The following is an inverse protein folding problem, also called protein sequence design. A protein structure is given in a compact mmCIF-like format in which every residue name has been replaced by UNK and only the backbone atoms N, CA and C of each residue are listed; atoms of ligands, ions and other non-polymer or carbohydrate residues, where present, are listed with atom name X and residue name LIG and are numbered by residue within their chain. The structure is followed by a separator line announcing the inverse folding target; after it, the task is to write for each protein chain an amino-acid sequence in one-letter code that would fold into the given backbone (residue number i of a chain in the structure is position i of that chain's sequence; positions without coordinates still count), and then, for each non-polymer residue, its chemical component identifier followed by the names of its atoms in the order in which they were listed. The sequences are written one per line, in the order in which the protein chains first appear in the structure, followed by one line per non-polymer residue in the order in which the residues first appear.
data_IF_830506393195
#
_entry.id   IF_830506393195
#
_cell.length_a   1.000
_cell.length_b   1.000
_cell.length_c   1.000
_cell.angle_alpha   90.00
_cell.angle_beta   90.00
_cell.angle_gamma   90.00
#
_symmetry.space_group_name_H-M   'P 1'
#
loop_
_entity.id
_entity.type
_entity.pdbx_description
1 polymer ?
#
# COMPACT_ATOMS: atom_id res chain seq x y z
N UNK A 1 6.85 1.88 -2.66
CA UNK A 1 7.01 3.49 -1.80
C UNK A 1 5.64 4.63 -1.92
N UNK A 2 5.68 4.49 -3.85
CA UNK A 2 4.08 5.54 -3.84
C UNK A 2 3.31 5.11 -3.13
N UNK A 3 2.56 4.00 -2.98
CA UNK A 3 1.74 3.23 -2.98
C UNK A 3 1.64 3.38 -1.01
N UNK A 4 2.56 3.21 -0.72
CA UNK A 4 2.83 3.72 0.56
C UNK A 4 2.35 4.95 1.27
N UNK A 5 2.96 5.84 0.96
CA UNK A 5 2.93 7.39 0.69
C UNK A 5 1.79 7.55 0.82
N UNK A 6 0.80 7.34 -0.13
CA UNK A 6 -0.25 7.02 -0.84
C UNK A 6 -1.10 6.66 0.13
N UNK A 7 -1.42 5.72 1.17
CA UNK A 7 -2.13 5.19 1.97
C UNK A 7 -1.75 5.93 3.04
N UNK A 8 -0.64 6.19 3.94
CA UNK A 8 -0.35 7.16 4.98
C UNK A 8 -0.93 8.25 4.77
N UNK A 9 -1.24 8.74 3.95
CA UNK A 9 -1.91 10.28 3.16
C UNK A 9 -3.46 10.25 3.80
N UNK A 10 -3.96 8.92 3.22
CA UNK A 10 -5.45 8.38 3.56
C UNK A 10 -5.48 8.32 4.47
N UNK A 11 -4.63 7.38 5.86
CA UNK A 11 -5.24 7.24 6.65
C UNK A 11 -5.73 8.05 8.14
N UNK A 12 -5.66 9.04 7.86
CA UNK A 12 -6.73 9.91 8.69
C UNK A 12 -7.75 10.35 8.07
N UNK A 13 -8.04 10.29 6.93
CA UNK A 13 -9.08 10.95 6.38
C UNK A 13 -10.58 9.64 6.33
N UNK A 14 -9.54 8.80 5.90
CA UNK A 14 -10.43 7.32 5.74
C UNK A 14 -10.85 7.13 7.07
N UNK A 15 -10.44 7.12 8.19
CA UNK A 15 -10.38 6.95 9.64
C UNK A 15 -12.21 6.46 9.86
N UNK A 16 -13.14 7.36 9.67
CA UNK A 16 -14.32 7.38 9.66
C UNK A 16 -14.81 6.48 9.14
N UNK A 17 -14.83 6.09 7.93
CA UNK A 17 -15.34 5.38 6.72
C UNK A 17 -14.96 4.00 7.31
N UNK A 18 -13.66 3.85 8.02
CA UNK A 18 -13.03 2.53 8.21
C UNK A 18 -13.86 1.93 9.67
N UNK A 19 -14.03 2.91 10.47
CA UNK A 19 -15.16 2.58 11.77
C UNK A 19 -16.72 2.48 11.31
N UNK A 20 -16.67 3.06 10.32
CA UNK A 20 -18.11 2.43 9.60
C UNK A 20 -18.43 1.76 9.00
N UNK A 21 -17.09 0.53 8.98
CA UNK A 21 -17.05 -0.72 8.65
C UNK A 21 -16.52 -0.69 6.84
N UNK A 22 -16.27 0.37 6.50
CA UNK A 22 -15.61 0.18 4.85
C UNK A 22 -14.26 0.04 4.90
N UNK A 23 -13.71 -0.85 3.89
CA UNK A 23 -12.54 -1.05 4.31
C UNK A 23 -11.83 -0.65 2.93
N UNK A 24 -10.56 -0.22 2.87
CA UNK A 24 -10.05 -0.15 1.19
C UNK A 24 -8.27 -0.75 1.01
N UNK A 25 -7.70 -1.72 0.40
CA UNK A 25 -6.19 -1.65 0.35
C UNK A 25 -5.84 -1.42 -1.21
N UNK A 26 -4.72 -1.04 -1.21
CA UNK A 26 -3.89 -1.03 -2.07
C UNK A 26 -2.37 -1.21 -2.05
N UNK A 27 -2.17 -2.44 -3.31
CA UNK A 27 -0.67 -2.24 -3.46
C UNK A 27 -0.44 -2.53 -4.96
N UNK A 28 0.75 -2.35 -5.06
CA UNK A 28 1.85 -2.67 -6.48
C UNK A 28 1.87 -3.79 -6.76
N UNK A 29 1.67 -4.14 -7.73
CA UNK A 29 2.33 -5.24 -8.73
C UNK A 29 2.79 -5.14 -10.34
N UNK A 30 3.67 -5.62 -11.14
CA UNK A 30 4.28 -5.96 -12.24
C UNK A 30 2.57 -4.68 -13.34
N UNK A 31 1.93 -5.30 -12.85
CA UNK A 31 0.55 -4.94 -13.88
C UNK A 31 0.22 -3.53 -13.64
N UNK A 32 1.23 -3.04 -12.14
CA UNK A 32 0.39 -1.37 -11.69
C UNK A 32 0.11 -1.60 -10.37
N UNK A 33 -0.89 -0.66 -9.99
CA UNK A 33 -1.86 -0.59 -9.02
C UNK A 33 -3.12 -1.30 -8.94
N UNK A 34 -3.69 -2.32 -7.78
CA UNK A 34 -4.62 -2.76 -7.66
C UNK A 34 -5.01 -2.11 -6.34
N UNK A 35 -5.80 -1.64 -5.92
CA UNK A 35 -6.86 -1.05 -5.18
C UNK A 35 -7.95 -2.00 -4.86
N UNK A 36 -8.24 -2.52 -4.15
CA UNK A 36 -9.97 -2.97 -3.39
C UNK A 36 -10.77 -2.42 -2.48
N UNK A 37 -12.19 -2.93 -2.18
CA UNK A 37 -12.91 -1.62 -1.66
C UNK A 37 -13.65 -2.82 -1.21
N UNK A 38 -14.09 -2.28 0.49
CA UNK A 38 -14.84 -3.45 0.94
C UNK A 38 -16.11 -2.66 1.76
N UNK A 39 -17.24 -3.11 2.17
CA UNK A 39 -18.42 -2.30 3.08
C UNK A 39 -19.66 -2.23 2.32
N UNK A 40 -19.97 -0.64 2.52
CA UNK A 40 -21.28 -0.43 1.94
C UNK A 40 -21.90 -0.38 0.90
N UNK A 41 -22.27 -1.27 0.02
CA UNK A 41 -22.30 -0.96 -1.34
C UNK A 41 -23.04 0.20 -2.19
N UNK A 42 -23.53 0.98 -0.98
CA UNK A 42 -24.13 2.87 -1.26
C UNK A 42 -23.42 3.36 -1.41
N UNK A 43 -21.98 3.25 -0.78
CA UNK A 43 -21.15 4.34 -0.65
C UNK A 43 -19.97 4.05 -1.18
N UNK A 44 -19.45 2.68 -1.96
CA UNK A 44 -18.46 2.45 -2.42
C UNK A 44 -18.17 3.63 -3.37
N UNK A 45 -18.83 3.56 -4.38
CA UNK A 45 -18.65 4.50 -5.30
C UNK A 45 -17.69 6.36 -4.86
N UNK A 46 -18.48 6.94 -3.64
CA UNK A 46 -18.24 7.31 -2.68
C UNK A 46 -17.11 7.66 -2.46
N UNK A 47 -16.43 6.39 -1.91
CA UNK A 47 -15.21 6.03 -1.14
C UNK A 47 -14.37 6.01 -2.95
N UNK A 48 -14.69 5.55 -3.48
CA UNK A 48 -13.58 5.51 -4.97
C UNK A 48 -13.24 6.71 -5.68
N UNK A 49 -14.40 7.17 -6.01
CA UNK A 49 -14.03 8.89 -6.68
C UNK A 49 -13.05 9.37 -5.58
N UNK A 50 -13.59 9.31 -4.05
CA UNK A 50 -12.63 10.12 -2.97
C UNK A 50 -11.46 9.63 -3.20
N UNK A 51 -11.05 8.38 -3.20
CA UNK A 51 -9.51 7.96 -3.46
C UNK A 51 -8.99 8.06 -5.16
N UNK A 52 -9.61 7.97 -5.96
CA UNK A 52 -9.09 8.13 -6.79
C UNK A 52 -8.61 9.93 -7.01
N UNK A 53 -9.43 10.70 -6.94
CA UNK A 53 -9.53 12.37 -6.78
C UNK A 53 -7.78 12.78 -5.81
N UNK A 54 -7.79 11.80 -4.30
CA UNK A 54 -6.91 12.19 -4.65
C UNK A 54 -5.58 11.35 -4.88
N UNK A 55 -5.35 10.07 -5.35
CA UNK A 55 -4.29 9.69 -6.15
C UNK A 55 -3.60 10.39 -7.19
N UNK A 56 -4.72 11.04 -8.15
CA UNK A 56 -4.52 11.69 -9.02
C UNK A 56 -4.00 13.22 -8.88
N UNK A 57 -4.11 13.94 -7.60
CA UNK A 57 -3.50 14.79 -7.46
C UNK A 57 -1.99 15.16 -6.37
N UNK A 58 -2.03 13.78 -5.70
CA UNK A 58 -0.52 13.33 -5.16
C UNK A 58 0.53 14.47 -4.11
N UNK A 59 -0.52 14.62 -3.65
CA UNK A 59 0.37 15.87 -2.52
C UNK A 59 1.27 14.92 -1.54
N UNK A 60 2.17 15.29 -1.52
CA UNK A 60 3.23 14.27 -0.89
C UNK A 60 4.28 15.46 0.36
N UNK A 61 4.05 14.77 1.44
CA UNK A 61 4.99 15.48 2.30
C UNK A 61 6.37 14.56 2.41
N UNK A 62 7.47 15.91 1.83
CA UNK A 62 8.66 15.37 1.97
C UNK A 62 9.30 14.80 3.48
N UNK A 63 8.89 14.78 4.47
CA UNK A 63 9.16 14.57 5.45
C UNK A 63 8.48 13.00 5.88
N UNK A 64 7.12 13.23 5.95
CA UNK A 64 6.73 11.54 5.69
C UNK A 64 7.47 10.70 4.76
N UNK A 65 7.68 11.59 3.59
CA UNK A 65 8.63 10.36 2.10
C UNK A 65 10.02 9.79 3.29
N UNK A 66 10.87 10.43 3.90
CA UNK A 66 11.75 10.19 4.49
C UNK A 66 11.25 9.15 5.43
N UNK A 67 10.17 9.46 6.33
CA UNK A 67 9.92 8.71 7.29
C UNK A 67 9.55 7.27 6.79
N UNK A 68 9.14 7.25 5.76
CA UNK A 68 8.08 5.81 5.26
C UNK A 68 9.57 4.57 4.48
N UNK A 69 10.21 5.78 3.98
CA UNK A 69 11.44 5.18 3.02
C UNK A 69 12.56 4.60 4.41
N UNK A 70 12.80 4.93 5.17
CA UNK A 70 12.86 4.57 6.12
C UNK A 70 12.64 2.88 6.96
N UNK A 71 11.65 3.44 7.02
CA UNK A 71 10.91 1.97 7.65
C UNK A 71 10.87 0.89 6.80
N UNK A 72 10.42 1.05 5.25
CA UNK A 72 10.50 0.49 3.99
C UNK A 72 11.94 -0.36 4.17
N UNK A 73 13.36 0.39 4.35
CA UNK A 73 14.52 0.12 4.47
C UNK A 73 14.82 -1.50 5.75
N UNK A 74 14.10 -0.43 6.73
CA UNK A 74 14.22 -1.63 7.71
C UNK A 74 13.67 -2.76 7.69
N UNK A 75 12.12 -2.93 7.05
CA UNK A 75 11.66 -3.63 6.90
C UNK A 75 12.03 -4.83 5.87
N UNK A 76 12.95 -4.86 4.88
CA UNK A 76 13.59 -5.24 3.93
C UNK A 76 14.89 -6.10 4.80
N UNK A 77 15.60 -4.97 5.61
CA UNK A 77 16.65 -5.68 6.18
C UNK A 77 15.95 -6.94 7.41
N UNK A 78 14.61 -6.76 7.91
CA UNK A 78 14.91 -7.15 8.19
C UNK A 78 14.00 -8.75 8.32
N UNK A 79 13.45 -9.02 6.76
CA UNK A 79 13.26 -9.62 6.01
C UNK A 79 14.33 -10.95 6.33
N UNK A 80 15.74 -11.00 5.78
CA UNK A 80 16.26 -11.36 6.17
C UNK A 80 16.38 -12.28 7.41
N UNK A 81 15.77 -11.85 8.53
CA UNK A 81 15.79 -12.25 9.53
C UNK A 81 14.68 -13.56 9.90
N UNK A 82 13.94 -13.26 9.04
CA UNK A 82 12.30 -13.95 8.65
C UNK A 82 12.91 -15.83 8.82
N UNK A 83 11.72 -16.28 8.81
CA UNK A 83 11.93 -17.85 9.06
C UNK A 83 12.55 -18.37 7.89
N UNK A 84 13.29 -19.51 7.67
CA UNK A 84 14.17 -19.55 6.55
C UNK A 84 13.10 -20.56 5.11
N UNK A 85 11.81 -20.66 5.25
CA UNK A 85 11.04 -21.13 4.50
C UNK A 85 10.60 -19.70 3.62
N UNK A 86 10.28 -18.72 4.36
CA UNK A 86 9.46 -17.43 4.04
C UNK A 86 10.84 -17.06 3.42
N UNK A 87 12.22 -16.81 3.53
CA UNK A 87 13.39 -16.51 2.95
C UNK A 87 13.29 -17.61 1.42
N UNK A 88 13.08 -18.48 1.34
CA UNK A 88 13.30 -19.27 0.23
C UNK A 88 12.25 -18.72 -0.59
N UNK A 89 11.36 -18.70 -0.07
CA UNK A 89 10.03 -18.17 -1.16
C UNK A 89 10.28 -17.11 -1.69
N UNK A 90 10.61 -16.23 -0.77
CA UNK A 90 10.71 -15.04 -1.01
C UNK A 90 11.85 -14.91 -2.44
N UNK A 91 12.97 -15.65 -1.89
CA UNK A 91 14.14 -15.81 -3.08
C UNK A 91 13.61 -15.92 -4.63
N UNK A 92 12.80 -16.92 -4.32
CA UNK A 92 11.98 -17.64 -5.74
C UNK A 92 11.33 -17.23 -6.30
N UNK A 93 10.37 -16.10 -5.61
CA UNK A 93 9.45 -15.21 -6.25
C UNK A 93 10.25 -14.14 -6.90
N UNK A 94 11.55 -13.49 -6.30
CA UNK A 94 12.35 -12.62 -7.02
C UNK A 94 13.00 -13.56 -8.39
N UNK A 95 13.37 -14.34 -8.33
CA UNK A 95 13.56 -14.97 -9.88
C UNK A 95 13.04 -15.35 -10.83
N UNK A 96 11.48 -15.56 -10.19
CA UNK A 96 10.23 -16.26 -11.00
C UNK A 96 9.52 -14.64 -11.78
N UNK A 97 9.73 -13.57 -11.04
CA UNK A 97 9.05 -12.42 -11.08
C UNK A 97 10.17 -11.44 -10.44
N UNK A 98 10.58 -11.00 -12.03
CA UNK A 98 12.03 -9.95 -11.51
C UNK A 98 11.19 -8.79 -11.62
N UNK A 99 10.09 -8.52 -12.28
CA UNK A 99 9.96 -6.90 -12.66
C UNK A 99 8.92 -6.26 -10.80
N UNK A 100 8.56 -7.58 -10.09
CA UNK A 100 7.67 -7.12 -9.27
C UNK A 100 8.16 -6.77 -8.12
N UNK A 101 7.60 -5.59 -7.51
CA UNK A 101 8.05 -4.79 -6.62
C UNK A 101 7.90 -5.69 -5.08
N UNK A 102 8.89 -5.34 -4.66
CA UNK A 102 9.22 -6.27 -3.38
C UNK A 102 8.31 -5.46 -2.07
#
# INVERSE_FOLDING_TARGET
LCVEMFLDSLAKETYQAEIAGMGYNMYAHQGGVTLTLSGFSQKLPQLLEMILRRFAAREFNPTRFETIKQQLLRNWRNSSQDRPISQLFNALTGLLQPNNPP
#
